data_IF_490029191284
#
_entry.id   IF_490029191284
#
_cell.length_a   1.000
_cell.length_b   1.000
_cell.length_c   1.000
_cell.angle_alpha   90.00
_cell.angle_beta   90.00
_cell.angle_gamma   90.00
#
_symmetry.space_group_name_H-M   'P 1'
#
loop_
_entity.id
_entity.type
_entity.pdbx_description
1 polymer ?
#
# COMPACT_ATOMS: atom_id res chain seq x y z
N UNK A 1 -46.61 3.79 -7.98
CA UNK A 1 -47.76 2.87 -7.23
C UNK A 1 -46.72 1.43 -7.44
N UNK A 2 -46.23 1.06 -6.33
CA UNK A 2 -45.37 0.12 -6.04
C UNK A 2 -45.88 -1.48 -6.63
N UNK A 3 -45.22 -1.64 -8.25
CA UNK A 3 -45.55 -3.08 -9.09
C UNK A 3 -44.96 -4.28 -8.35
N UNK A 4 -45.68 -5.38 -8.56
CA UNK A 4 -44.86 -6.69 -8.32
C UNK A 4 -43.49 -6.73 -7.98
N UNK A 5 -42.77 -6.68 -7.29
CA UNK A 5 -41.21 -6.85 -7.13
C UNK A 5 -40.50 -5.85 -7.05
N UNK A 6 -40.81 -4.80 -6.71
CA UNK A 6 -40.60 -3.35 -6.33
C UNK A 6 -40.73 -3.09 -5.08
N UNK A 7 -39.95 -2.87 -4.28
CA UNK A 7 -40.44 -2.75 -2.58
C UNK A 7 -41.02 -0.78 -2.45
N UNK A 8 -40.18 -0.40 -3.67
CA UNK A 8 -40.58 1.56 -3.69
C UNK A 8 -40.86 1.79 -5.36
N UNK A 9 -41.91 2.60 -5.87
CA UNK A 9 -41.87 3.74 -6.46
C UNK A 9 -42.16 4.76 -6.18
N UNK A 10 -41.21 6.13 -6.50
CA UNK A 10 -41.01 7.78 -6.56
C UNK A 10 -41.78 8.08 -7.92
N UNK A 11 -41.62 7.26 -8.77
CA UNK A 11 -41.74 7.73 -10.53
C UNK A 11 -40.08 8.16 -10.99
N UNK A 12 -39.55 8.39 -10.48
CA UNK A 12 -38.31 9.06 -11.36
C UNK A 12 -37.31 7.84 -11.52
N UNK A 13 -36.35 8.59 -12.12
CA UNK A 13 -34.65 7.76 -12.27
C UNK A 13 -33.46 8.32 -11.60
N UNK A 14 -34.20 8.50 -9.95
CA UNK A 14 -32.63 9.20 -9.40
C UNK A 14 -32.66 8.09 -8.62
N UNK A 15 -31.12 7.61 -8.86
CA UNK A 15 -30.52 6.72 -7.94
C UNK A 15 -30.05 7.43 -6.81
N UNK A 16 -29.94 8.76 -6.42
CA UNK A 16 -29.44 9.00 -5.41
C UNK A 16 -30.58 9.65 -4.29
N UNK A 17 -31.58 8.94 -4.32
CA UNK A 17 -32.74 9.02 -3.67
C UNK A 17 -33.37 7.70 -2.88
N UNK A 18 -34.44 8.07 -1.94
CA UNK A 18 -34.73 6.52 -0.81
C UNK A 18 -35.14 5.17 -1.99
N UNK A 19 -35.40 5.79 -3.25
CA UNK A 19 -36.08 5.02 -4.20
C UNK A 19 -35.22 4.75 -5.65
N UNK A 20 -34.28 4.27 -5.52
CA UNK A 20 -33.39 4.31 -6.41
C UNK A 20 -33.96 3.29 -7.85
N UNK A 21 -33.40 3.36 -9.02
CA UNK A 21 -33.62 3.05 -10.45
C UNK A 21 -34.15 1.41 -10.20
N UNK A 22 -33.80 0.71 -9.60
CA UNK A 22 -33.54 -1.01 -8.88
C UNK A 22 -34.94 -1.34 -8.02
N UNK A 23 -35.69 0.29 -7.79
CA UNK A 23 -36.91 0.01 -7.73
C UNK A 23 -37.32 -1.13 -5.61
N UNK A 24 -35.63 -0.71 -5.56
CA UNK A 24 -35.85 -1.32 -3.95
C UNK A 24 -35.14 -0.36 -3.17
N UNK A 25 -35.45 -0.12 -2.00
CA UNK A 25 -35.18 0.90 -0.89
C UNK A 25 -33.92 0.45 -1.03
N UNK A 26 -32.99 2.11 -0.88
CA UNK A 26 -31.51 2.61 -0.93
C UNK A 26 -31.32 1.95 0.22
N UNK A 27 -29.97 1.60 0.73
CA UNK A 27 -29.21 0.92 1.48
C UNK A 27 -27.85 1.06 1.29
N UNK A 28 -27.42 1.49 2.57
CA UNK A 28 -25.24 1.73 2.38
C UNK A 28 -25.14 -0.48 2.00
N UNK A 29 -24.41 -0.09 0.89
CA UNK A 29 -24.17 -1.04 0.15
C UNK A 29 -24.76 -1.75 -1.12
N UNK A 30 -26.11 -0.77 -1.13
CA UNK A 30 -26.77 -1.24 -2.24
C UNK A 30 -26.13 -0.07 -4.24
N UNK A 31 -25.02 -0.13 -3.81
CA UNK A 31 -24.14 0.23 -4.93
C UNK A 31 -24.61 2.15 -5.31
N UNK A 32 -25.24 2.68 -4.52
CA UNK A 32 -25.47 4.07 -5.04
C UNK A 32 -25.92 5.08 -3.38
N UNK A 33 -25.70 5.77 -3.92
CA UNK A 33 -24.90 7.19 -2.79
C UNK A 33 -26.59 8.11 -2.19
N UNK A 34 -27.26 7.21 -1.23
CA UNK A 34 -27.90 8.32 -0.66
C UNK A 34 -27.98 9.80 -0.62
N UNK A 35 -28.69 10.21 -0.83
CA UNK A 35 -28.41 11.90 -0.70
C UNK A 35 -29.71 12.61 -0.38
N UNK A 36 -30.89 12.00 0.39
CA UNK A 36 -31.83 12.61 0.64
C UNK A 36 -31.67 13.49 2.43
N UNK A 37 -33.25 13.80 2.71
CA UNK A 37 -32.56 14.90 3.85
C UNK A 37 -32.90 14.65 4.64
N UNK A 38 -33.00 13.28 4.81
CA UNK A 38 -33.59 12.40 6.23
C UNK A 38 -32.23 11.55 6.75
N UNK A 39 -32.01 10.98 5.58
CA UNK A 39 -30.70 9.44 5.54
C UNK A 39 -29.66 10.57 4.24
N UNK A 40 -28.67 10.34 4.71
CA UNK A 40 -27.14 10.43 3.70
C UNK A 40 -25.77 9.84 3.87
N UNK A 41 -25.64 9.47 2.64
CA UNK A 41 -24.61 8.21 2.65
C UNK A 41 -23.39 9.14 2.10
N UNK A 42 -22.62 9.84 2.86
CA UNK A 42 -21.28 9.99 2.05
C UNK A 42 -20.32 9.24 1.15
N UNK A 43 -20.81 7.93 0.86
CA UNK A 43 -20.30 7.12 -0.21
C UNK A 43 -21.00 5.62 -0.19
N UNK A 44 -20.53 4.57 -1.11
CA UNK A 44 -21.62 3.73 -1.34
C UNK A 44 -20.51 2.77 -2.17
N UNK A 45 -19.80 1.64 -1.50
CA UNK A 45 -18.75 0.65 -2.08
C UNK A 45 -19.00 -0.26 -2.38
N UNK A 46 -20.47 -0.54 -2.69
CA UNK A 46 -21.38 -1.87 -2.82
C UNK A 46 -21.62 -2.95 -1.84
N UNK A 47 -20.92 -2.38 -0.43
CA UNK A 47 -21.11 -3.58 0.87
C UNK A 47 -20.87 -2.63 1.76
N UNK A 48 -21.06 -3.58 3.18
CA UNK A 48 -21.63 -2.86 4.71
C UNK A 48 -20.11 -4.05 5.09
N UNK A 49 -18.88 -3.88 4.56
CA UNK A 49 -17.30 -4.34 5.43
C UNK A 49 -16.75 -3.20 5.20
N UNK A 50 -15.90 -2.81 6.11
CA UNK A 50 -14.55 -1.94 6.59
C UNK A 50 -13.63 -1.69 5.83
N UNK A 51 -14.11 -2.55 4.62
CA UNK A 51 -12.90 -2.83 3.58
C UNK A 51 -13.56 -1.62 2.07
N UNK A 52 -12.05 -1.30 1.51
CA UNK A 52 -13.06 -0.57 0.02
C UNK A 52 -12.32 0.70 0.41
N UNK A 53 -13.79 1.58 -0.48
CA UNK A 53 -13.36 3.08 -0.24
C UNK A 53 -14.29 3.83 0.84
N UNK A 54 -15.33 2.98 0.89
CA UNK A 54 -16.07 2.96 1.81
C UNK A 54 -16.31 2.60 3.37
N UNK A 55 -16.56 3.30 4.31
CA UNK A 55 -16.76 2.53 5.70
C UNK A 55 -18.39 2.04 5.83
N UNK A 56 -18.37 0.24 6.49
CA UNK A 56 -19.41 -0.16 6.87
C UNK A 56 -20.89 0.25 7.09
N UNK A 57 -20.77 1.65 7.33
CA UNK A 57 -22.08 2.25 7.74
C UNK A 57 -22.18 3.72 6.69
N UNK A 58 -21.73 3.70 5.73
CA UNK A 58 -21.42 4.48 4.34
C UNK A 58 -21.51 6.04 5.10
N UNK A 59 -20.91 6.45 6.36
CA UNK A 59 -21.03 7.64 6.93
C UNK A 59 -19.10 8.66 6.64
N UNK A 60 -18.37 7.89 6.05
CA UNK A 60 -17.28 8.21 5.59
C UNK A 60 -16.36 7.26 4.63
N UNK A 61 -15.84 8.45 3.60
CA UNK A 61 -14.91 7.78 2.83
C UNK A 61 -13.50 7.32 3.45
N UNK A 62 -13.21 5.99 2.79
CA UNK A 62 -12.09 5.78 2.92
C UNK A 62 -10.90 6.03 1.69
N UNK A 63 -10.40 6.94 1.61
CA UNK A 63 -9.55 7.42 0.73
C UNK A 63 -8.04 6.24 0.49
N UNK A 64 -7.55 5.68 -0.41
CA UNK A 64 -7.05 5.24 -0.23
C UNK A 64 -5.32 5.73 -0.22
N UNK A 65 -4.60 5.29 0.90
CA UNK A 65 -3.51 5.78 1.85
C UNK A 65 -2.22 5.08 1.02
N UNK A 66 -1.29 5.34 0.98
CA UNK A 66 0.53 5.02 0.55
C UNK A 66 0.99 4.68 2.11
N UNK A 67 1.30 3.19 2.47
CA UNK A 67 2.21 3.43 3.68
C UNK A 67 3.49 3.98 3.51
N UNK A 68 3.48 4.89 4.55
CA UNK A 68 5.00 5.55 5.11
C UNK A 68 5.73 5.03 6.33
N UNK A 69 6.79 5.32 6.11
CA UNK A 69 8.02 5.12 7.09
C UNK A 69 9.07 5.84 7.14
N UNK A 70 10.02 5.84 8.03
CA UNK A 70 11.28 6.41 7.86
C UNK A 70 12.78 5.87 8.84
N UNK A 71 13.50 6.07 8.25
CA UNK A 71 14.93 5.22 9.31
C UNK A 71 15.37 7.16 9.18
N UNK A 72 15.91 6.93 10.80
CA UNK A 72 16.78 8.68 10.96
C UNK A 72 17.81 7.68 12.27
N UNK A 73 18.51 8.71 12.08
CA UNK A 73 20.39 8.44 12.29
C UNK A 73 20.92 9.46 12.92
N UNK A 74 20.59 9.60 14.21
CA UNK A 74 21.42 10.18 14.89
C UNK A 74 22.77 9.95 16.02
N UNK A 75 23.75 10.21 15.46
CA UNK A 75 25.40 9.45 15.94
C UNK A 75 26.10 10.54 16.41
N UNK A 76 24.68 10.55 17.87
CA UNK A 76 26.33 12.04 18.69
C UNK A 76 27.60 11.81 19.04
N UNK A 77 28.41 12.52 18.21
CA UNK A 77 29.47 12.41 18.28
C UNK A 77 30.71 11.46 18.66
N UNK A 78 30.35 10.35 17.70
CA UNK A 78 31.29 8.90 17.95
C UNK A 78 30.18 7.73 18.13
N UNK A 79 29.52 7.71 18.12
CA UNK A 79 28.46 6.67 17.67
C UNK A 79 28.56 5.71 16.43
N UNK A 80 29.75 4.62 16.24
CA UNK A 80 29.72 4.06 15.28
C UNK A 80 28.63 2.76 14.73
N UNK A 81 28.48 2.53 13.30
CA UNK A 81 27.22 1.54 13.06
C UNK A 81 28.61 0.54 13.10
N UNK A 82 28.63 -0.93 13.12
CA UNK A 82 29.34 -1.90 12.87
C UNK A 82 29.20 -3.00 11.56
N UNK A 83 30.46 -3.49 11.13
CA UNK A 83 30.64 -4.32 10.15
C UNK A 83 29.37 -5.54 10.65
N UNK A 84 28.69 -6.04 9.31
CA UNK A 84 28.12 -6.75 9.22
C UNK A 84 26.50 -6.74 10.39
N UNK A 85 26.05 -5.19 10.62
CA UNK A 85 24.78 -5.33 11.46
C UNK A 85 23.86 -4.66 10.20
N UNK A 86 22.62 -4.76 10.27
CA UNK A 86 21.59 -5.28 9.03
C UNK A 86 20.69 -4.19 9.06
N UNK A 87 19.81 -4.07 7.90
CA UNK A 87 18.78 -3.41 7.63
C UNK A 87 17.66 -4.08 6.44
N UNK A 88 16.91 -4.13 7.13
CA UNK A 88 15.98 -5.44 5.89
C UNK A 88 14.33 -4.59 5.81
N UNK A 89 14.38 -3.88 4.57
CA UNK A 89 13.87 -3.54 3.90
C UNK A 89 12.70 -4.15 2.38
N UNK A 90 11.24 -3.97 2.44
CA UNK A 90 10.63 -4.72 1.74
C UNK A 90 9.40 -4.15 1.19
N UNK A 91 8.73 -4.54 0.02
CA UNK A 91 7.43 -3.96 -0.45
C UNK A 91 6.47 -4.81 -0.42
N UNK A 92 6.83 -5.98 0.26
CA UNK A 92 5.74 -6.99 0.42
C UNK A 92 5.87 -7.99 -0.38
N UNK A 93 6.84 -8.14 -1.63
CA UNK A 93 6.81 -8.79 -2.46
C UNK A 93 8.46 -8.82 -2.39
N UNK A 94 9.46 -8.08 -2.26
CA UNK A 94 10.44 -7.86 -1.98
C UNK A 94 10.76 -8.04 -1.04
N UNK A 95 11.87 -8.72 -0.25
CA UNK A 95 12.68 -8.01 0.95
C UNK A 95 13.74 -8.57 0.71
N UNK A 96 14.53 -6.97 0.57
CA UNK A 96 16.11 -7.02 0.70
C UNK A 96 16.77 -6.94 1.77
N UNK A 97 17.56 -7.25 1.91
CA UNK A 97 18.98 -7.38 3.22
C UNK A 97 20.22 -6.86 3.06
N UNK A 98 20.11 -5.60 3.39
CA UNK A 98 21.15 -4.53 3.29
C UNK A 98 21.94 -5.03 4.87
N UNK A 99 23.48 -4.94 4.46
CA UNK A 99 24.57 -4.92 5.13
C UNK A 99 25.51 -3.82 5.09
N UNK A 100 26.01 -3.51 6.92
CA UNK A 100 27.00 -2.47 6.77
C UNK A 100 28.30 -2.96 6.79
N UNK A 101 28.82 -2.69 5.81
CA UNK A 101 30.36 -3.19 5.39
C UNK A 101 31.31 -2.38 4.97
N UNK A 102 32.21 -2.73 5.79
CA UNK A 102 33.52 -2.17 6.44
C UNK A 102 34.49 -2.85 5.63
N UNK A 103 35.05 -4.10 5.55
CA UNK A 103 35.77 -5.01 4.93
C UNK A 103 35.88 -5.47 3.53
N UNK A 104 35.11 -4.88 2.89
CA UNK A 104 34.74 -5.39 1.31
C UNK A 104 34.22 -7.08 1.33
N UNK A 105 33.45 -7.34 2.26
CA UNK A 105 33.26 -8.85 2.40
C UNK A 105 31.59 -8.49 3.29
N UNK A 106 30.76 -8.77 2.20
CA UNK A 106 29.27 -9.00 2.09
C UNK A 106 28.82 -10.40 1.94
N UNK A 107 28.14 -10.93 2.57
CA UNK A 107 27.45 -12.32 2.58
C UNK A 107 26.85 -12.14 1.02
N UNK A 108 27.17 -13.23 -0.11
CA UNK A 108 26.89 -13.20 -1.51
C UNK A 108 25.48 -12.93 -1.64
N UNK A 109 24.40 -12.99 -0.35
CA UNK A 109 23.17 -12.32 -0.64
C UNK A 109 22.27 -11.15 -0.19
N UNK A 110 23.38 -10.56 0.44
CA UNK A 110 22.93 -9.09 0.60
C UNK A 110 23.64 -7.91 0.44
N UNK A 111 23.01 -6.58 0.01
CA UNK A 111 23.42 -5.64 -0.28
C UNK A 111 23.87 -4.91 0.75
N UNK A 112 25.48 -4.34 0.14
CA UNK A 112 26.28 -4.09 0.80
C UNK A 112 26.09 -2.03 1.14
N UNK A 113 26.05 -1.61 2.37
CA UNK A 113 26.12 -0.39 2.78
C UNK A 113 27.74 -0.01 2.90
N UNK A 114 28.03 0.72 1.90
CA UNK A 114 29.56 1.84 2.52
C UNK A 114 29.57 2.95 2.99
N UNK A 115 29.51 3.27 4.11
CA UNK A 115 29.78 4.06 4.48
C UNK A 115 31.15 5.05 4.90
N UNK A 116 30.69 5.82 5.07
CA UNK A 116 32.68 7.09 5.04
C UNK A 116 33.06 6.80 6.55
N UNK A 117 34.00 7.01 6.56
CA UNK A 117 34.80 7.23 8.33
C UNK A 117 34.99 8.54 8.60
N UNK A 118 35.12 8.59 9.66
CA UNK A 118 34.19 8.45 10.60
C UNK A 118 32.60 8.28 10.66
N UNK A 119 31.80 7.54 10.89
CA UNK A 119 30.38 7.92 10.45
C UNK A 119 29.48 9.14 10.87
N UNK A 120 28.85 9.41 10.18
CA UNK A 120 28.28 10.95 10.45
C UNK A 120 26.78 10.07 10.29
N UNK A 121 25.33 11.09 10.82
CA UNK A 121 24.02 10.28 10.33
C UNK A 121 23.69 10.69 8.99
N UNK A 122 23.99 11.57 8.32
CA UNK A 122 24.54 11.94 7.08
C UNK A 122 24.65 10.65 6.25
N UNK A 123 26.08 10.83 6.55
CA UNK A 123 26.61 9.75 5.66
C UNK A 123 26.31 8.58 5.95
N UNK A 124 25.74 8.21 6.68
CA UNK A 124 24.96 6.61 6.99
C UNK A 124 23.94 6.73 6.50
N UNK A 125 22.99 7.59 6.21
CA UNK A 125 21.51 7.96 5.74
C UNK A 125 21.66 7.80 4.11
N UNK A 126 22.71 8.71 3.66
CA UNK A 126 22.83 8.63 2.39
C UNK A 126 23.48 7.17 1.76
N UNK A 127 24.14 6.68 2.62
CA UNK A 127 24.76 5.14 2.07
C UNK A 127 23.37 4.22 1.82
N UNK A 128 22.64 4.15 3.25
CA UNK A 128 20.98 3.55 2.59
C UNK A 128 20.33 4.23 1.68
N UNK A 129 20.60 5.44 1.66
CA UNK A 129 19.42 5.73 -0.22
C UNK A 129 20.09 5.30 -1.33
N UNK A 130 21.19 5.43 -1.39
CA UNK A 130 21.91 5.12 -2.55
C UNK A 130 21.49 3.36 -2.27
N UNK A 131 21.40 2.64 -1.94
CA UNK A 131 21.71 1.41 -2.04
C UNK A 131 19.84 0.66 -1.75
N UNK A 132 19.28 1.59 -0.96
CA UNK A 132 17.51 2.16 -1.84
C UNK A 132 17.40 2.12 -3.17
N UNK A 133 18.46 3.36 -3.91
CA UNK A 133 17.91 3.64 -5.24
C UNK A 133 18.05 2.13 -6.11
N UNK A 134 19.20 1.69 -6.00
CA UNK A 134 19.95 0.75 -6.47
C UNK A 134 19.17 -0.55 -6.65
N UNK A 135 18.57 -1.00 -5.03
CA UNK A 135 17.42 -2.12 -5.35
C UNK A 135 15.80 -1.86 -6.16
N UNK A 136 15.78 -0.62 -5.59
CA UNK A 136 14.55 0.08 -6.90
C UNK A 136 14.56 -0.13 -8.50
N UNK A 137 15.91 0.83 -9.06
CA UNK A 137 16.25 0.90 -10.26
C UNK A 137 16.74 -0.53 -11.12
N UNK A 138 16.67 -1.12 -10.32
CA UNK A 138 17.55 -2.51 -11.10
C UNK A 138 16.58 -3.78 -11.06
N UNK A 139 16.90 -4.39 -11.66
CA UNK A 139 16.16 -6.25 -11.80
C UNK A 139 16.47 -6.93 -11.25
N UNK A 140 16.04 -7.02 -9.55
CA UNK A 140 16.49 -7.91 -8.53
C UNK A 140 15.20 -8.75 -8.36
N UNK A 141 15.73 -10.15 -7.84
CA UNK A 141 14.52 -11.28 -7.46
C UNK A 141 14.51 -11.05 -6.02
N UNK A 142 12.98 -11.62 -5.46
CA UNK A 142 12.82 -11.41 -3.90
C UNK A 142 13.54 -11.41 -3.14
N UNK A 143 14.59 -12.13 -3.30
CA UNK A 143 15.84 -11.74 -2.36
C UNK A 143 16.37 -10.47 -2.50
N UNK A 144 16.46 -10.00 -3.17
CA UNK A 144 17.27 -8.49 -3.91
C UNK A 144 18.35 -8.64 -4.68
N UNK A 145 18.55 -10.10 -5.25
CA UNK A 145 20.05 -10.22 -5.81
C UNK A 145 19.77 -9.42 -7.21
N UNK A 146 20.94 -9.31 -7.84
CA UNK A 146 20.72 -9.38 -9.04
C UNK A 146 20.41 -10.20 -10.28
N UNK A 147 19.34 -10.02 -11.14
CA UNK A 147 18.96 -11.39 -11.65
C UNK A 147 18.66 -10.36 -12.97
N UNK A 148 18.28 -11.46 -14.18
CA UNK A 148 18.57 -11.32 -15.75
C UNK A 148 17.03 -10.69 -15.76
N UNK A 149 16.68 -9.30 -16.42
CA UNK A 149 15.43 -8.39 -17.05
C UNK A 149 14.65 -9.20 -17.66
N UNK A 150 14.66 -10.33 -18.13
CA UNK A 150 14.12 -11.76 -18.50
C UNK A 150 12.98 -12.44 -17.70
N UNK A 151 13.12 -12.46 -16.15
CA UNK A 151 12.32 -13.61 -15.22
C UNK A 151 11.51 -12.27 -14.78
N UNK A 152 11.41 -11.14 -14.36
CA UNK A 152 10.38 -10.38 -13.75
C UNK A 152 9.99 -8.99 -14.55
N UNK A 153 10.05 -9.22 -15.24
CA UNK A 153 9.53 -7.96 -16.45
C UNK A 153 8.71 -7.24 -16.07
N UNK A 154 7.71 -7.36 -14.92
CA UNK A 154 6.26 -7.16 -14.52
C UNK A 154 6.52 -5.99 -13.31
N UNK A 155 7.65 -6.38 -12.72
CA UNK A 155 7.99 -5.82 -11.06
C UNK A 155 9.76 -5.79 -11.09
N UNK A 156 10.45 -4.77 -11.87
CA UNK A 156 12.13 -5.28 -11.47
C UNK A 156 11.96 -5.26 -10.63
N UNK A 157 12.37 -3.84 -9.62
CA UNK A 157 12.81 -3.68 -8.17
C UNK A 157 12.09 -3.41 -6.92
N UNK A 158 12.23 -3.08 -6.19
CA UNK A 158 11.36 -2.25 -4.76
C UNK A 158 10.48 -0.87 -5.33
N UNK A 159 9.16 -1.73 -4.85
CA UNK A 159 8.18 -0.29 -5.57
C UNK A 159 8.19 0.68 -3.66
N UNK A 160 8.86 0.91 -3.91
CA UNK A 160 8.76 2.75 -3.00
C UNK A 160 9.43 3.86 -3.59
N UNK A 161 9.61 5.23 -2.84
CA UNK A 161 9.74 6.20 -3.32
C UNK A 161 10.76 6.99 -1.82
N UNK A 162 11.89 6.94 -2.19
CA UNK A 162 12.79 7.80 -1.12
C UNK A 162 12.91 8.89 -1.03
N UNK A 163 13.38 9.71 0.16
CA UNK A 163 13.46 11.59 0.28
C UNK A 163 14.20 11.69 1.13
N UNK A 164 15.41 12.36 1.23
CA UNK A 164 16.13 12.88 2.22
C UNK A 164 15.28 14.16 3.16
N UNK A 165 15.25 14.11 4.40
CA UNK A 165 14.68 14.84 5.38
C UNK A 165 15.96 15.39 6.13
N UNK A 166 15.45 16.21 7.22
CA UNK A 166 16.75 16.79 8.21
C UNK A 166 17.99 17.08 8.16
N UNK A 167 18.13 17.93 6.58
CA UNK A 167 19.98 17.79 6.46
C UNK A 167 20.54 16.87 5.70
N UNK A 168 19.90 15.57 5.74
CA UNK A 168 20.44 14.33 5.46
C UNK A 168 20.48 13.35 6.19
N UNK A 169 20.40 13.46 7.62
CA UNK A 169 20.09 12.72 8.68
C UNK A 169 18.88 11.97 8.91
N UNK A 170 17.57 11.98 7.73
CA UNK A 170 16.68 11.30 7.69
C UNK A 170 16.37 10.82 6.16
N UNK A 171 15.71 9.49 6.38
CA UNK A 171 15.26 9.03 5.03
C UNK A 171 13.94 8.79 5.22
N UNK A 172 12.89 9.76 4.18
CA UNK A 172 11.28 8.96 4.53
C UNK A 172 11.09 8.07 3.21
N UNK A 173 10.33 6.86 3.71
CA UNK A 173 10.12 6.14 2.91
C UNK A 173 8.61 6.14 2.26
N UNK A 174 8.01 5.72 1.32
CA UNK A 174 7.27 6.15 0.94
C UNK A 174 6.77 4.98 -0.19
N UNK A 175 5.36 3.41 0.01
CA UNK A 175 4.95 2.82 -0.60
C UNK A 175 4.58 3.04 -2.36
N UNK A 176 4.84 2.66 -2.87
CA UNK A 176 4.38 2.87 -4.47
C UNK A 176 2.94 1.99 -4.89
N UNK A 177 2.29 1.56 -4.40
CA UNK A 177 1.27 0.64 -4.09
C UNK A 177 -0.03 1.69 -2.97
N UNK A 178 -0.96 1.70 -3.47
CA UNK A 178 -1.89 1.91 -2.52
C UNK A 178 -2.41 1.10 -1.60
N UNK A 179 -3.11 1.16 -0.17
CA UNK A 179 -3.37 0.01 0.25
C UNK A 179 -2.52 -0.32 1.51
N UNK A 180 -3.10 -1.59 2.20
CA UNK A 180 -2.64 -2.28 3.52
C UNK A 180 -1.18 -2.92 3.04
N UNK A 181 -1.39 -3.61 1.92
CA UNK A 181 0.16 -3.99 1.31
C UNK A 181 0.95 -3.36 1.58
N UNK A 182 0.91 -2.54 1.49
CA UNK A 182 2.60 -1.45 1.78
C UNK A 182 2.87 -1.40 2.84
N UNK A 183 1.98 -1.93 4.36
CA UNK A 183 2.29 -1.67 5.73
C UNK A 183 3.35 -3.04 5.95
N UNK A 184 4.55 -2.24 5.75
CA UNK A 184 5.75 -3.54 6.08
C UNK A 184 6.36 -2.95 7.04
N UNK A 185 7.24 -4.32 7.37
CA UNK A 185 8.21 -4.20 8.29
C UNK A 185 9.25 -3.59 7.84
N UNK A 186 9.60 -2.65 8.59
CA UNK A 186 11.28 -2.52 8.11
C UNK A 186 11.99 -2.63 9.52
N UNK A 187 13.17 -3.66 9.48
CA UNK A 187 13.91 -4.35 10.51
C UNK A 187 15.39 -4.46 10.76
N UNK A 188 15.83 -4.43 11.83
CA UNK A 188 17.10 -3.66 12.00
C UNK A 188 17.77 -4.67 13.24
N UNK A 189 19.63 -4.77 12.66
CA UNK A 189 19.97 -5.54 14.27
C UNK A 189 21.19 -4.02 14.50
N UNK A 190 20.89 -2.91 14.25
CA UNK A 190 22.07 -2.04 14.64
C UNK A 190 22.34 -2.01 15.94
N UNK A 191 23.21 -1.90 17.03
CA UNK A 191 23.28 -1.75 17.77
C UNK A 191 23.13 -0.28 18.94
N UNK A 192 23.61 0.62 17.64
CA UNK A 192 23.56 1.85 18.09
C UNK A 192 22.24 2.71 18.49
N UNK A 193 21.85 2.92 19.50
CA UNK A 193 20.72 3.74 19.59
C UNK A 193 19.93 5.38 18.88
N UNK A 194 21.19 5.48 18.24
CA UNK A 194 21.31 6.51 17.50
C UNK A 194 20.35 6.54 15.69
N UNK A 195 20.10 5.14 15.57
CA UNK A 195 19.71 4.07 14.89
C UNK A 195 18.52 4.21 14.91
N UNK A 196 17.79 4.77 14.11
CA UNK A 196 15.67 4.61 14.14
C UNK A 196 15.06 4.73 13.33
N UNK A 197 14.42 3.43 13.47
CA UNK A 197 13.31 2.95 12.36
C UNK A 197 11.94 3.25 12.71
N UNK A 198 10.80 3.61 11.74
CA UNK A 198 9.55 3.38 11.69
C UNK A 198 9.33 2.85 10.49
N UNK A 199 8.69 1.61 10.51
CA UNK A 199 8.04 0.55 9.84
C UNK A 199 7.08 1.46 9.14
N UNK A 200 6.83 0.99 7.83
CA UNK A 200 5.89 1.32 7.02
C UNK A 200 4.51 1.20 7.11
N UNK A 201 3.51 2.07 7.54
CA UNK A 201 2.46 1.99 7.82
C UNK A 201 1.38 3.15 7.58
N UNK A 202 -0.19 2.71 7.60
CA UNK A 202 -0.56 4.00 7.25
C UNK A 202 -1.24 4.01 5.76
N UNK A 203 -0.84 2.29 5.02
CA UNK A 203 -1.77 2.42 3.93
C UNK A 203 -2.73 1.45 4.72
N UNK A 204 -4.17 2.22 3.00
CA UNK A 204 -5.77 2.10 3.49
C UNK A 204 -6.02 1.81 2.45
N UNK A 205 -7.50 1.47 1.97
CA UNK A 205 -8.64 1.29 1.31
C UNK A 205 -7.73 -0.21 0.13
N UNK A 206 -8.22 -0.52 -1.17
CA UNK A 206 -8.09 -1.61 -2.08
C UNK A 206 -7.85 -2.87 -1.12
N UNK A 207 -8.59 -3.18 -0.12
CA UNK A 207 -8.16 -3.96 0.65
C UNK A 207 -9.57 -5.33 0.75
N UNK A 208 -10.82 -5.17 0.12
CA UNK A 208 -12.01 -6.07 -0.07
C UNK A 208 -11.36 -7.18 -0.86
N UNK A 209 -11.34 -8.67 -0.09
CA UNK A 209 -11.15 -9.96 -0.27
C UNK A 209 -12.19 -10.46 -1.50
N UNK A 210 -11.55 -11.20 -2.19
CA UNK A 210 -12.63 -11.71 -3.28
C UNK A 210 -13.84 -12.34 -2.78
N UNK A 211 -14.67 -11.97 -4.06
CA UNK A 211 -16.26 -11.95 -3.55
C UNK A 211 -17.10 -11.22 -2.97
N UNK A 212 -16.53 -9.73 -2.52
CA UNK A 212 -17.14 -8.65 -1.68
C UNK A 212 -17.60 -7.84 -2.60
N UNK A 213 -18.94 -7.12 -2.77
CA UNK A 213 -19.43 -6.34 -2.83
C UNK A 213 -18.52 -4.88 -3.44
N UNK A 214 -18.31 -4.57 -4.26
CA UNK A 214 -17.82 -3.02 -4.80
C UNK A 214 -18.73 -2.20 -6.13
N UNK A 215 -18.03 -1.34 -6.26
CA UNK A 215 -18.44 -0.43 -7.10
C UNK A 215 -17.32 0.33 -8.18
N UNK A 216 -16.27 -0.01 -7.97
CA UNK A 216 -14.81 0.64 -8.31
C UNK A 216 -13.69 -0.45 -7.96
N UNK A 217 -12.87 -0.39 -9.00
CA UNK A 217 -11.41 -1.12 -8.53
C UNK A 217 -11.14 -1.10 -7.61
N UNK A 218 -10.70 -0.05 -7.11
CA UNK A 218 -10.23 0.56 -5.90
C UNK A 218 -11.04 -0.23 -4.71
N UNK A 219 -12.12 -0.74 -4.38
CA UNK A 219 -12.53 -0.94 -3.23
C UNK A 219 -11.77 -2.58 -3.42
N UNK A 220 -11.17 -3.43 -4.06
CA UNK A 220 -10.82 -4.83 -4.29
C UNK A 220 -9.10 -4.83 -3.87
N UNK A 221 -9.01 -6.01 -3.37
CA UNK A 221 -7.30 -6.11 -2.95
C UNK A 221 -6.84 -6.65 -3.89
N UNK A 222 -6.00 -6.07 -5.17
CA UNK A 222 -5.05 -6.04 -5.85
C UNK A 222 -4.63 -7.12 -6.40
N UNK A 223 -4.40 -8.29 -4.95
CA UNK A 223 -3.36 -9.43 -5.49
C UNK A 223 -2.69 -9.90 -6.46
N UNK A 224 -1.45 -9.54 -6.09
CA UNK A 224 -0.79 -9.14 -7.56
C UNK A 224 -1.20 -8.76 -8.82
N UNK A 225 -2.20 -7.37 -8.82
CA UNK A 225 -2.54 -6.45 -9.44
C UNK A 225 -3.71 -7.25 -10.44
N UNK A 226 -4.64 -8.37 -10.27
CA UNK A 226 -5.48 -9.06 -10.94
C UNK A 226 -7.01 -8.87 -10.31
N UNK A 227 -7.08 -8.43 -9.24
CA UNK A 227 -8.81 -8.28 -8.76
C UNK A 227 -8.91 -7.10 -8.97
N UNK A 228 -10.13 -6.86 -9.84
CA UNK A 228 -10.76 -6.16 -10.07
C UNK A 228 -12.38 -5.95 -9.71
N UNK A 229 -13.10 -5.00 -9.81
CA UNK A 229 -14.56 -4.96 -9.68
C UNK A 229 -15.52 -5.43 -11.02
N UNK A 230 -15.75 -7.11 -10.88
CA UNK A 230 -16.53 -7.41 -11.46
C UNK A 230 -17.70 -7.50 -11.35
N UNK A 231 -18.24 -6.02 -12.56
CA UNK A 231 -19.65 -5.79 -12.75
C UNK A 231 -20.46 -6.10 -13.80
N UNK A 232 -21.21 -6.94 -13.93
CA UNK A 232 -22.38 -6.68 -14.88
C UNK A 232 -22.97 -5.30 -15.17
N UNK A 233 -23.24 -4.92 -16.67
CA UNK A 233 -23.70 -3.79 -16.90
C UNK A 233 -25.26 -3.40 -16.25
N UNK A 234 -25.84 -4.80 -15.96
CA UNK A 234 -27.65 -3.82 -15.38
C UNK A 234 -27.59 -3.95 -13.95
N UNK A 235 -26.30 -4.41 -13.22
CA UNK A 235 -25.98 -4.11 -11.82
C UNK A 235 -25.45 -3.24 -11.30
N UNK A 236 -26.20 -2.57 -10.07
CA UNK A 236 -25.06 -1.50 -9.53
C UNK A 236 -24.11 -1.90 -8.19
N UNK A 237 -24.18 -3.04 -8.38
CA UNK A 237 -22.75 -3.46 -7.62
C UNK A 237 -22.02 -4.59 -8.16
N UNK A 238 -20.94 -4.70 -8.29
CA UNK A 238 -20.31 -5.99 -8.71
C UNK A 238 -19.32 -6.68 -7.73
N UNK A 239 -18.83 -7.29 -8.39
CA UNK A 239 -17.56 -8.38 -6.96
C UNK A 239 -16.56 -8.54 -7.24
N UNK A 240 -15.60 -8.29 -5.97
CA UNK A 240 -14.17 -8.25 -6.50
C UNK A 240 -13.25 -9.57 -6.69
N UNK A 241 -12.82 -9.57 -8.13
CA UNK A 241 -12.35 -11.13 -8.71
C UNK A 241 -11.34 -10.99 -9.62
N UNK A 242 -10.99 -12.18 -10.58
CA UNK A 242 -10.21 -12.04 -11.32
C UNK A 242 -10.99 -12.34 -12.51
N UNK A 243 -11.00 -11.33 -13.69
CA UNK A 243 -11.99 -11.87 -15.06
C UNK A 243 -11.01 -13.23 -15.71
N UNK A 244 -11.67 -13.58 -15.53
CA UNK A 244 -11.33 -15.04 -16.35
C UNK A 244 -11.20 -16.64 -15.67
N UNK A 245 -11.11 -15.95 -14.14
CA UNK A 245 -10.83 -17.12 -12.82
C UNK A 245 -12.46 -17.87 -13.36
N UNK A 246 -12.41 -19.42 -13.03
CA UNK A 246 -13.72 -20.44 -13.03
C UNK A 246 -14.33 -20.17 -11.63
#
# INVERSE_FOLDING_TARGET
>A
MVDPGEECDDGNDIDTDACPRTCKNAFCGDGFVLDSKEHREECDDGNTSACGSCNATCTQKQEPARAQGSIQVDLADGGSIQDGEILIVGDGVRRCIFEFDRDDKIIDTHIGLKTATPDSGANVVEAIHVALLYARDNVIDPDCRASDAGSFASHPGLRMNFHLEDGGTRLSLTHLDLGPQGNQPIIESVENPGFTVTSLSGGTGMDCPAGTGCTDDRDCDPVDGRHECLKDDDQPVGRCGRRGAP
#
